data_IF_916953121295
#
_entry.id   IF_916953121295
#
_cell.length_a   1.000
_cell.length_b   1.000
_cell.length_c   1.000
_cell.angle_alpha   90.00
_cell.angle_beta   90.00
_cell.angle_gamma   90.00
#
_symmetry.space_group_name_H-M   'P 1'
#
loop_
_entity.id
_entity.type
_entity.pdbx_description
1 polymer ?
#
# COMPACT_ATOMS: atom_id res chain seq x y z
N UNK A 1 27.23 13.45 -36.42
CA UNK A 1 27.86 13.72 -34.68
C UNK A 1 26.51 14.00 -33.71
N UNK A 2 25.76 14.97 -34.39
CA UNK A 2 24.82 15.63 -33.49
C UNK A 2 23.82 14.75 -33.34
N UNK A 3 22.82 13.79 -33.44
CA UNK A 3 22.15 13.42 -32.97
C UNK A 3 22.31 12.57 -31.86
N UNK A 4 23.76 11.49 -31.98
CA UNK A 4 24.09 10.71 -30.82
C UNK A 4 23.75 11.79 -29.55
N UNK A 5 24.68 12.77 -29.37
CA UNK A 5 25.02 14.07 -28.47
C UNK A 5 23.19 14.20 -27.98
N UNK A 6 22.50 14.95 -28.91
CA UNK A 6 21.37 14.87 -27.89
C UNK A 6 20.48 13.78 -27.43
N UNK A 7 20.43 12.73 -28.47
CA UNK A 7 19.57 11.22 -27.87
C UNK A 7 20.39 10.97 -25.98
N UNK A 8 21.74 11.17 -26.08
CA UNK A 8 22.30 11.15 -24.74
C UNK A 8 22.06 11.63 -23.61
N UNK A 9 21.84 12.99 -24.34
CA UNK A 9 21.30 14.41 -23.53
C UNK A 9 19.74 13.80 -22.84
N UNK A 10 19.05 13.44 -23.68
CA UNK A 10 17.65 13.34 -23.64
C UNK A 10 17.78 12.01 -22.24
N UNK A 11 18.35 10.52 -22.63
CA UNK A 11 18.76 9.67 -21.37
C UNK A 11 18.57 10.21 -20.30
N UNK A 12 19.83 11.08 -19.80
CA UNK A 12 20.14 11.71 -18.85
C UNK A 12 18.82 12.33 -18.33
N UNK A 13 18.30 12.78 -18.85
CA UNK A 13 17.56 13.87 -18.68
C UNK A 13 15.69 13.08 -18.36
N UNK A 14 15.65 12.17 -18.81
CA UNK A 14 14.93 10.82 -18.16
C UNK A 14 15.41 9.80 -17.12
N UNK A 15 16.73 9.53 -17.37
CA UNK A 15 17.33 9.38 -16.09
C UNK A 15 16.85 10.00 -15.04
N UNK A 16 17.34 11.12 -14.33
CA UNK A 16 17.09 12.18 -13.50
C UNK A 16 15.31 11.86 -13.22
N UNK A 17 14.47 12.33 -13.99
CA UNK A 17 13.55 12.11 -13.59
C UNK A 17 12.67 10.80 -13.31
N UNK A 18 13.08 9.49 -13.48
CA UNK A 18 12.81 8.04 -13.53
C UNK A 18 13.77 8.03 -11.85
N UNK A 19 15.16 9.00 -11.71
CA UNK A 19 15.23 7.61 -10.48
C UNK A 19 14.40 9.04 -9.50
N UNK A 20 13.99 10.29 -9.21
CA UNK A 20 13.43 11.03 -8.75
C UNK A 20 11.92 10.30 -8.26
N UNK A 21 10.90 9.84 -9.84
CA UNK A 21 9.75 9.04 -9.50
C UNK A 21 10.34 8.01 -8.91
N UNK A 22 11.08 7.46 -8.71
CA UNK A 22 11.43 6.29 -7.58
C UNK A 22 11.72 6.29 -6.55
N UNK A 23 12.04 7.76 -6.08
CA UNK A 23 12.06 7.90 -4.38
C UNK A 23 10.96 7.88 -4.34
N UNK A 24 9.88 9.04 -4.96
CA UNK A 24 8.85 9.81 -4.43
C UNK A 24 7.90 8.42 -4.64
N UNK A 25 7.20 7.63 -4.94
CA UNK A 25 6.77 6.25 -5.01
C UNK A 25 7.44 5.10 -3.86
N UNK A 26 8.83 4.99 -3.53
CA UNK A 26 9.15 4.36 -2.49
C UNK A 26 8.77 5.31 -1.47
N UNK A 27 9.04 6.61 -1.29
CA UNK A 27 8.40 7.30 -0.05
C UNK A 27 7.30 7.53 -0.11
N UNK A 28 6.18 7.29 -0.77
CA UNK A 28 4.61 7.04 -0.99
C UNK A 28 4.25 5.83 -0.37
N UNK A 29 4.75 4.73 0.28
CA UNK A 29 4.50 3.81 0.49
C UNK A 29 4.85 4.06 2.11
N UNK A 30 5.75 4.28 2.18
CA UNK A 30 5.59 4.72 3.84
C UNK A 30 4.35 5.51 4.41
N UNK A 31 4.27 6.38 3.73
CA UNK A 31 3.25 7.76 3.97
C UNK A 31 1.81 6.35 4.41
N UNK A 32 1.57 5.99 2.83
CA UNK A 32 0.59 5.11 2.90
C UNK A 32 0.07 3.60 4.05
N UNK A 33 1.20 3.43 4.56
CA UNK A 33 1.15 2.32 5.61
C UNK A 33 1.06 3.13 6.56
N UNK A 34 1.75 4.24 7.21
CA UNK A 34 1.41 5.09 8.22
C UNK A 34 0.00 5.28 8.31
N UNK A 35 0.06 6.36 7.26
CA UNK A 35 -1.26 6.57 7.27
C UNK A 35 -2.82 5.85 8.03
N UNK A 36 -2.55 4.67 6.95
CA UNK A 36 -3.33 3.46 7.44
C UNK A 36 -3.16 2.95 8.35
N UNK A 37 -2.51 2.79 8.99
CA UNK A 37 -2.27 2.38 10.59
C UNK A 37 -2.80 3.08 11.48
N UNK A 38 -2.37 4.60 11.06
CA UNK A 38 -3.22 5.28 11.92
C UNK A 38 -5.10 5.90 12.16
N UNK A 39 -5.25 5.82 10.53
CA UNK A 39 -6.91 5.54 10.43
C UNK A 39 -7.34 4.23 11.08
N UNK A 40 -7.16 3.45 11.05
CA UNK A 40 -7.33 2.15 11.80
C UNK A 40 -7.41 2.01 12.97
N UNK A 41 -6.34 2.29 13.50
CA UNK A 41 -6.15 1.94 14.97
C UNK A 41 -7.49 3.14 15.17
N UNK A 42 -7.15 4.35 15.23
CA UNK A 42 -8.38 5.02 15.04
C UNK A 42 -9.61 4.84 15.07
N UNK A 43 -10.29 4.32 14.53
CA UNK A 43 -11.43 3.91 14.15
C UNK A 43 -11.89 2.55 14.56
N UNK A 44 -10.59 1.43 15.06
CA UNK A 44 -11.24 0.67 16.21
C UNK A 44 -11.36 1.04 17.45
N UNK A 45 -10.80 2.49 17.92
CA UNK A 45 -11.23 2.88 19.28
C UNK A 45 -12.34 3.30 19.02
N UNK A 46 -12.91 4.23 18.53
CA UNK A 46 -13.91 4.67 18.26
C UNK A 46 -15.40 3.50 18.06
N UNK A 47 -14.98 2.93 17.13
CA UNK A 47 -15.53 1.31 17.35
C UNK A 47 -15.59 0.75 18.87
N UNK A 48 -15.03 0.55 19.21
CA UNK A 48 -14.51 -0.03 20.80
C UNK A 48 -15.98 1.01 22.04
N UNK A 49 -15.51 2.12 21.49
CA UNK A 49 -16.38 3.35 22.89
C UNK A 49 -17.96 3.07 22.01
N UNK A 50 -18.02 2.99 21.12
CA UNK A 50 -19.46 2.61 20.16
C UNK A 50 -20.06 1.49 20.90
N UNK A 51 -19.19 0.04 21.26
CA UNK A 51 -19.89 -0.84 21.50
C UNK A 51 -19.70 -0.95 22.99
N UNK A 52 -19.29 -0.17 23.60
CA UNK A 52 -19.77 -0.16 24.74
C UNK A 52 -20.95 0.87 25.29
N UNK A 53 -21.33 1.72 24.35
CA UNK A 53 -22.37 2.71 24.52
C UNK A 53 -23.94 1.27 24.20
N UNK A 54 -23.43 0.71 22.82
CA UNK A 54 -24.45 -0.53 22.48
C UNK A 54 -24.85 -1.50 23.95
N UNK A 55 -24.19 -2.07 24.38
CA UNK A 55 -24.21 -2.98 25.73
C UNK A 55 -25.10 -1.88 26.43
N UNK A 56 -24.77 -1.18 27.31
CA UNK A 56 -25.39 -0.07 27.95
C UNK A 56 -26.81 -0.31 27.45
N UNK A 57 -27.30 0.28 26.71
CA UNK A 57 -28.45 0.45 25.17
C UNK A 57 -29.50 -0.57 25.47
N UNK A 58 -28.70 -2.13 25.37
CA UNK A 58 -29.44 -3.13 25.17
C UNK A 58 -30.24 -3.51 26.73
N UNK A 59 -28.68 -3.10 27.86
CA UNK A 59 -29.59 -3.23 29.39
C UNK A 59 -30.52 -2.40 29.56
N UNK A 60 -30.78 -1.15 28.63
CA UNK A 60 -31.72 -0.08 29.27
C UNK A 60 -33.23 0.19 28.20
N UNK A 61 -32.78 -0.59 26.97
CA UNK A 61 -34.26 -0.58 25.82
C UNK A 61 -33.75 0.12 25.28
N UNK A 62 -32.75 1.22 25.11
CA UNK A 62 -32.21 2.07 24.25
C UNK A 62 -31.80 1.62 23.20
N UNK A 63 -32.46 2.58 21.92
CA UNK A 63 -31.92 2.97 20.24
C UNK A 63 -30.62 1.93 20.16
N UNK A 64 -30.13 1.19 19.38
CA UNK A 64 -28.61 1.38 18.62
C UNK A 64 -28.35 2.49 17.84
N UNK A 65 -26.94 3.15 19.06
CA UNK A 65 -26.67 4.09 17.68
C UNK A 65 -26.18 3.54 16.14
N UNK A 66 -26.68 4.27 15.56
CA UNK A 66 -26.31 4.15 13.95
C UNK A 66 -24.80 3.94 13.86
N UNK A 67 -24.06 4.43 14.41
CA UNK A 67 -22.39 4.50 14.45
C UNK A 67 -21.80 3.63 14.20
N UNK A 68 -22.78 2.67 14.88
CA UNK A 68 -22.01 1.24 14.92
C UNK A 68 -22.11 0.27 13.80
N UNK A 69 -23.12 0.35 13.03
CA UNK A 69 -23.01 0.02 11.34
C UNK A 69 -21.91 0.75 10.74
N UNK A 70 -22.06 2.05 10.88
CA UNK A 70 -21.42 2.35 9.75
C UNK A 70 -19.95 2.50 9.40
N UNK A 71 -19.30 2.44 11.12
CA UNK A 71 -17.71 2.98 11.33
C UNK A 71 -17.14 1.58 10.61
N UNK A 72 -17.50 0.11 10.81
CA UNK A 72 -17.24 -0.82 10.09
C UNK A 72 -17.05 -0.89 8.00
N UNK A 73 -18.24 -0.21 8.30
CA UNK A 73 -18.13 0.27 6.34
C UNK A 73 -17.40 0.88 6.02
N UNK A 74 -16.89 1.76 7.02
CA UNK A 74 -15.56 2.62 6.56
C UNK A 74 -14.46 2.54 6.77
N UNK A 75 -14.15 1.11 7.60
CA UNK A 75 -13.21 0.39 7.57
C UNK A 75 -12.99 -0.24 6.59
N UNK A 76 -13.79 -0.89 6.20
CA UNK A 76 -13.70 -1.67 4.82
C UNK A 76 -13.24 -0.71 3.64
N UNK A 77 -13.75 0.03 3.60
CA UNK A 77 -13.93 0.77 2.30
C UNK A 77 -12.43 1.74 2.22
N UNK A 78 -12.06 2.25 3.18
CA UNK A 78 -10.20 2.61 3.72
C UNK A 78 -9.71 1.76 3.49
N UNK A 79 -9.86 0.40 3.81
CA UNK A 79 -8.84 -0.55 3.69
C UNK A 79 -8.90 -1.19 2.35
N UNK A 80 -9.89 -1.13 1.81
CA UNK A 80 -9.64 -1.63 0.05
C UNK A 80 -8.92 0.00 -0.47
N UNK A 81 -9.55 0.70 -0.44
CA UNK A 81 -8.91 1.95 -0.67
C UNK A 81 -7.58 1.63 -0.98
N UNK A 82 -6.69 1.40 0.37
CA UNK A 82 -4.80 1.62 0.51
C UNK A 82 -4.68 0.36 -0.11
N UNK A 83 -5.52 -1.19 -0.11
CA UNK A 83 -4.99 -1.43 -1.22
C UNK A 83 -5.18 -1.43 -2.29
N UNK A 84 -5.76 -0.98 -3.27
CA UNK A 84 -5.59 -0.32 -4.72
C UNK A 84 -4.47 0.46 -4.78
N UNK A 85 -4.45 1.61 -3.55
CA UNK A 85 -3.60 3.03 -3.29
C UNK A 85 -2.17 2.00 -3.77
N UNK A 86 -1.88 1.36 -2.79
CA UNK A 86 -0.56 -0.05 -3.02
C UNK A 86 -0.04 -0.60 -4.24
N UNK A 87 -1.68 -1.42 -4.63
CA UNK A 87 -1.18 -2.57 -5.92
C UNK A 87 -0.46 -1.29 -6.90
N UNK A 88 -1.21 -0.45 -6.95
CA UNK A 88 -0.90 0.60 -8.30
C UNK A 88 1.02 1.21 -8.29
N UNK A 89 0.82 1.66 -6.38
CA UNK A 89 2.33 2.21 -6.31
C UNK A 89 3.15 1.04 -6.23
N UNK A 90 3.32 -0.52 -6.15
CA UNK A 90 4.25 -1.19 -6.46
C UNK A 90 4.09 -1.16 -7.73
N UNK A 91 3.11 -1.56 -8.88
CA UNK A 91 3.50 -1.31 -10.12
C UNK A 91 3.95 -0.13 -10.88
N UNK A 92 3.97 1.14 -10.18
CA UNK A 92 4.70 2.04 -10.62
C UNK A 92 6.26 1.90 -10.30
N UNK A 93 6.30 1.64 -8.82
CA UNK A 93 7.69 1.71 -8.81
C UNK A 93 8.49 0.33 -9.34
N UNK A 94 7.92 -0.88 -9.78
CA UNK A 94 8.52 -2.00 -10.89
C UNK A 94 8.62 -1.25 -11.91
N UNK A 95 7.81 -0.20 -12.68
CA UNK A 95 7.94 0.13 -13.96
C UNK A 95 9.11 1.13 -13.59
N UNK A 96 9.60 2.01 -12.71
CA UNK A 96 10.47 3.07 -12.68
C UNK A 96 11.94 1.87 -13.04
N UNK A 97 12.02 1.21 -11.71
CA UNK A 97 13.37 0.20 -11.82
C UNK A 97 13.12 -0.06 -13.18
N UNK A 98 12.46 -1.19 -14.21
CA UNK A 98 12.51 -1.71 -15.27
C UNK A 98 13.74 -0.56 -16.44
N UNK A 99 12.40 0.62 -16.31
CA UNK A 99 12.84 1.62 -16.95
C UNK A 99 14.27 2.65 -16.49
N UNK A 100 14.31 2.33 -15.11
CA UNK A 100 15.94 3.06 -15.15
C UNK A 100 17.07 1.62 -15.40
N UNK A 101 16.90 0.72 -15.55
CA UNK A 101 17.78 -0.33 -15.95
C UNK A 101 17.93 -0.19 -17.34
N UNK A 102 16.93 -0.27 -18.71
CA UNK A 102 17.36 0.51 -19.49
C UNK A 102 17.91 0.89 -20.08
N UNK A 103 17.62 2.56 -19.19
CA UNK A 103 18.23 3.73 -19.83
C UNK A 103 19.77 3.58 -19.03
N UNK A 104 20.31 2.75 -17.68
CA UNK A 104 21.48 2.69 -17.83
C UNK A 104 21.90 1.79 -18.65
N UNK A 105 21.23 0.66 -19.29
CA UNK A 105 21.90 0.23 -21.00
C UNK A 105 22.51 0.83 -21.78
N UNK A 106 22.03 2.22 -21.76
CA UNK A 106 21.63 2.76 -23.22
C UNK A 106 22.99 3.60 -22.64
N UNK A 107 23.27 4.43 -21.53
CA UNK A 107 23.91 5.50 -21.18
C UNK A 107 25.36 4.49 -20.51
N UNK A 108 25.72 3.21 -20.56
CA UNK A 108 26.56 2.35 -20.86
C UNK A 108 27.22 2.14 -19.03
N UNK A 109 26.39 2.85 -18.13
CA UNK A 109 26.52 2.45 -16.72
C UNK A 109 26.51 0.87 -16.22
N UNK A 110 27.24 0.74 -16.44
CA UNK A 110 27.24 -1.22 -16.30
C UNK A 110 27.12 -1.57 -14.68
N UNK A 111 27.31 -0.29 -13.83
CA UNK A 111 27.35 -0.87 -12.20
C UNK A 111 25.91 0.11 -11.26
N UNK A 112 25.10 0.58 -12.66
CA UNK A 112 24.14 1.73 -12.16
C UNK A 112 23.28 0.99 -11.04
N UNK A 113 22.65 2.15 -10.38
CA UNK A 113 21.25 1.49 -9.30
C UNK A 113 20.65 0.83 -9.19
N UNK A 114 19.64 1.10 -10.61
CA UNK A 114 18.61 0.52 -11.24
C UNK A 114 18.89 -1.16 -11.75
N UNK A 115 20.15 -1.29 -11.94
CA UNK A 115 20.84 -2.49 -12.23
C UNK A 115 20.85 -3.16 -11.28
N UNK A 116 21.50 -2.94 -10.40
CA UNK A 116 21.19 -3.73 -9.11
C UNK A 116 19.84 -4.24 -8.34
N UNK A 117 19.10 -2.70 -8.32
CA UNK A 117 17.76 -2.90 -7.95
C UNK A 117 17.09 -3.68 -8.84
N UNK A 118 17.05 -4.08 -9.56
CA UNK A 118 16.23 -4.75 -10.89
C UNK A 118 16.73 -6.31 -10.89
N UNK A 119 17.52 -6.73 -10.03
CA UNK A 119 18.08 -8.05 -9.58
C UNK A 119 16.63 -8.76 -9.63
N UNK A 120 16.74 -9.91 -10.18
CA UNK A 120 15.17 -10.75 -10.06
C UNK A 120 15.07 -10.99 -8.16
N UNK A 121 16.00 -11.54 -7.78
CA UNK A 121 15.95 -11.78 -6.27
C UNK A 121 15.02 -10.39 -5.06
N UNK A 122 15.02 -9.26 -5.64
CA UNK A 122 14.64 -8.29 -5.30
C UNK A 122 13.23 -7.64 -5.79
N UNK A 123 13.52 -8.17 -6.95
CA UNK A 123 11.78 -7.53 -7.72
C UNK A 123 11.02 -8.98 -7.94
N UNK A 124 11.49 -9.91 -8.54
CA UNK A 124 10.12 -11.44 -8.37
C UNK A 124 11.30 -12.48 -7.85
N UNK A 125 11.21 -12.52 -6.14
CA UNK A 125 11.84 -13.36 -5.34
C UNK A 125 10.60 -14.74 -6.16
N UNK A 126 11.61 -15.85 -6.20
CA UNK A 126 10.51 -17.19 -7.00
C UNK A 126 10.49 -18.21 -5.62
N UNK A 127 9.92 -18.69 -5.89
CA UNK A 127 9.62 -20.37 -4.78
C UNK A 127 9.22 -19.82 -3.59
N UNK A 128 9.67 -20.28 -2.15
CA UNK A 128 9.50 -20.36 -1.30
C UNK A 128 9.75 -18.78 -0.01
N UNK A 129 11.09 -18.19 -0.68
CA UNK A 129 11.12 -16.81 -0.65
C UNK A 129 10.11 -15.77 -1.10
N UNK A 130 9.73 -15.95 -1.73
CA UNK A 130 8.45 -15.02 -2.10
C UNK A 130 7.32 -14.45 -0.94
N UNK A 131 7.02 -15.70 -0.51
CA UNK A 131 6.59 -15.80 1.06
C UNK A 131 7.15 -14.60 1.93
N UNK A 132 8.46 -14.81 1.41
CA UNK A 132 8.86 -13.58 3.09
C UNK A 132 9.53 -12.50 2.40
N UNK A 133 8.67 -12.11 1.50
CA UNK A 133 8.81 -10.53 0.96
C UNK A 133 8.13 -9.39 1.71
N UNK A 134 8.82 -8.94 2.26
CA UNK A 134 7.77 -7.44 2.91
C UNK A 134 6.62 -7.12 2.34
N UNK A 135 6.14 -7.38 0.96
CA UNK A 135 5.20 -6.97 0.38
C UNK A 135 4.18 -7.80 0.41
N UNK A 136 4.61 -9.09 0.38
CA UNK A 136 3.33 -9.97 1.03
C UNK A 136 3.55 -10.13 2.62
N UNK A 137 3.72 -9.74 3.68
CA UNK A 137 3.30 -9.08 5.02
C UNK A 137 2.79 -8.26 5.11
N UNK A 138 2.83 -7.38 3.86
CA UNK A 138 1.90 -6.00 4.26
C UNK A 138 0.60 -6.44 3.32
N UNK A 139 0.15 -7.19 2.77
CA UNK A 139 -0.88 -7.67 1.98
C UNK A 139 -1.46 -8.67 2.78
N UNK A 140 -0.57 -9.55 3.54
CA UNK A 140 -1.29 -10.37 4.27
C UNK A 140 -1.95 -9.56 5.52
N UNK A 141 -1.19 -8.27 6.38
CA UNK A 141 -1.78 -7.67 7.33
C UNK A 141 -3.16 -6.70 6.70
N UNK A 142 -3.25 -5.97 5.36
CA UNK A 142 -4.18 -5.16 4.74
C UNK A 142 -5.34 -6.99 4.81
N UNK A 143 -5.54 -7.69 4.33
CA UNK A 143 -5.72 -8.60 4.65
C UNK A 143 -6.97 -9.21 5.93
N UNK A 144 -5.70 -9.03 6.96
CA UNK A 144 -6.51 -9.30 8.08
C UNK A 144 -7.16 -8.50 8.92
N UNK A 145 -6.84 -7.11 9.04
CA UNK A 145 -7.65 -6.02 8.87
C UNK A 145 -8.78 -5.97 7.91
N UNK A 146 -8.98 -6.24 7.07
CA UNK A 146 -10.18 -6.33 6.49
C UNK A 146 -11.45 -7.42 6.95
N UNK A 147 -10.72 -8.38 6.93
CA UNK A 147 -11.46 -9.75 7.97
C UNK A 147 -12.09 -8.86 9.23
N UNK A 148 -10.99 -8.71 9.63
CA UNK A 148 -11.50 -8.11 11.47
C UNK A 148 -13.07 -6.97 10.99
N UNK A 149 -12.62 -5.82 9.75
CA UNK A 149 -13.87 -5.04 9.76
C UNK A 149 -15.02 -5.95 9.09
N UNK A 150 -14.73 -7.25 8.40
CA UNK A 150 -15.86 -8.11 8.04
C UNK A 150 -16.75 -8.26 9.40
N UNK A 151 -15.75 -8.67 10.15
CA UNK A 151 -16.67 -9.60 11.47
C UNK A 151 -17.00 -8.61 12.20
N UNK A 152 -16.58 -7.31 12.54
CA UNK A 152 -17.40 -6.30 13.65
C UNK A 152 -18.81 -5.72 12.69
N UNK A 153 -18.74 -5.90 11.64
CA UNK A 153 -19.83 -5.35 10.41
C UNK A 153 -20.89 -6.78 10.56
N UNK A 154 -20.78 -8.23 10.87
CA UNK A 154 -21.25 -8.95 10.58
C UNK A 154 -21.37 -9.12 11.87
N UNK A 155 -21.13 -8.65 13.24
CA UNK A 155 -21.56 -8.62 14.71
C UNK A 155 -22.58 -7.39 14.55
N UNK A 156 -22.43 -6.38 14.01
CA UNK A 156 -23.07 -5.31 14.53
C UNK A 156 -24.76 -6.02 13.60
N UNK A 157 -24.54 -6.34 12.38
CA UNK A 157 -25.66 -6.60 11.78
C UNK A 157 -26.60 -7.83 12.36
N UNK A 158 -25.59 -9.06 12.97
CA UNK A 158 -26.30 -10.10 13.13
C UNK A 158 -26.81 -9.94 14.54
N UNK A 159 -26.13 -8.74 15.93
CA UNK A 159 -26.62 -9.14 16.92
C UNK A 159 -25.71 -10.36 17.69
N UNK A 160 -24.25 -10.51 16.98
CA UNK A 160 -23.71 -11.65 17.45
C UNK A 160 -22.82 -10.98 18.79
#
# INVERSE_FOLDING_TARGET
MDKESGNQENYRTEYKEVATNHRFYAGLRFIVIAFTATLQSALVALYSQIMQRVLVSEETGQSIPPQFYIIPIIGMVSMFATFVIERRNISLFRAMIRRGKELEFHLGLTSGQFGRLAEPELVRPKGVRKFFTHTWSIGLLYTAILFMWIYFFLVAFLGL
#
